data_IF_166720019476
#
_entry.id   IF_166720019476
#
_cell.length_a   1.000
_cell.length_b   1.000
_cell.length_c   1.000
_cell.angle_alpha   90.00
_cell.angle_beta   90.00
_cell.angle_gamma   90.00
#
_symmetry.space_group_name_H-M   'P 1'
#
loop_
_entity.id
_entity.type
_entity.pdbx_description
1 polymer ?
#
# COMPACT_ATOMS: atom_id res chain seq x y z
N UNK A 1 5.00 86.83 0.94
CA UNK A 1 4.12 86.72 -0.56
C UNK A 1 3.76 85.17 -0.37
N UNK A 2 2.55 85.68 -1.47
CA UNK A 2 1.51 84.56 -1.01
C UNK A 2 1.87 83.52 -1.79
N UNK A 3 1.87 81.95 -1.27
CA UNK A 3 2.21 80.85 -2.38
C UNK A 3 1.71 80.76 -3.11
N UNK A 4 1.79 80.68 -4.50
CA UNK A 4 0.79 80.18 -5.27
C UNK A 4 0.30 79.15 -5.64
N UNK A 5 -1.32 78.98 -5.77
CA UNK A 5 -1.71 77.78 -5.99
C UNK A 5 -1.61 76.82 -7.25
N UNK A 6 -1.96 75.39 -6.99
CA UNK A 6 -1.29 74.86 -7.93
C UNK A 6 -2.02 75.06 -9.20
N UNK A 7 -1.01 75.06 -10.49
CA UNK A 7 -1.69 75.33 -11.97
C UNK A 7 -3.09 74.19 -12.20
N UNK A 8 -4.14 74.66 -13.03
CA UNK A 8 -4.73 74.07 -13.93
C UNK A 8 -3.96 72.55 -14.97
N UNK A 9 -4.14 71.41 -14.26
CA UNK A 9 -3.93 70.33 -14.82
C UNK A 9 -4.84 69.86 -15.49
N UNK A 10 -4.31 69.46 -16.94
CA UNK A 10 -5.13 68.19 -17.59
C UNK A 10 -5.57 66.91 -17.10
N UNK A 11 -6.37 66.58 -16.85
CA UNK A 11 -7.51 65.79 -15.87
C UNK A 11 -7.24 64.51 -16.44
N UNK A 12 -6.77 62.83 -16.39
CA UNK A 12 -6.60 61.85 -17.16
C UNK A 12 -8.19 61.36 -16.75
N UNK A 13 -8.61 60.52 -17.66
CA UNK A 13 -9.98 59.44 -17.74
C UNK A 13 -10.33 58.74 -16.91
N UNK A 14 -8.98 58.07 -16.52
CA UNK A 14 -9.20 56.51 -15.98
C UNK A 14 -9.00 57.04 -14.69
N UNK A 15 -9.73 56.79 -13.92
CA UNK A 15 -10.23 56.77 -12.69
C UNK A 15 -8.46 56.27 -11.22
N UNK A 16 -8.24 55.92 -11.59
CA UNK A 16 -6.81 55.38 -10.57
C UNK A 16 -5.97 56.32 -11.03
N UNK A 17 -5.34 56.38 -12.03
CA UNK A 17 -5.02 57.63 -12.39
C UNK A 17 -5.36 59.53 -12.25
N UNK A 18 -6.49 59.79 -12.18
CA UNK A 18 -7.15 60.64 -11.38
C UNK A 18 -6.88 60.86 -10.00
N UNK A 19 -7.70 59.68 -9.23
CA UNK A 19 -7.04 59.59 -7.78
C UNK A 19 -5.85 59.88 -7.38
N UNK A 20 -4.37 59.26 -8.40
CA UNK A 20 -3.16 59.52 -7.97
C UNK A 20 -2.86 61.26 -8.01
N UNK A 21 -3.32 61.62 -9.05
CA UNK A 21 -3.10 62.69 -9.66
C UNK A 21 -3.87 64.15 -8.55
N UNK A 22 -5.55 63.52 -7.96
CA UNK A 22 -6.29 64.33 -7.32
C UNK A 22 -5.56 64.37 -6.04
N UNK A 23 -4.40 62.90 -5.48
CA UNK A 23 -3.81 62.87 -4.21
C UNK A 23 -2.89 63.99 -4.47
N UNK A 24 -1.87 63.94 -5.22
CA UNK A 24 -0.76 65.05 -5.44
C UNK A 24 -1.01 66.19 -5.61
N UNK A 25 -2.09 66.79 -6.15
CA UNK A 25 -2.49 67.80 -6.01
C UNK A 25 -3.59 68.68 -4.65
N UNK A 26 -4.05 67.96 -4.17
CA UNK A 26 -4.67 67.76 -2.73
C UNK A 26 -3.39 68.22 -1.74
N UNK A 27 -2.07 67.27 -1.70
CA UNK A 27 -1.13 67.21 -1.18
C UNK A 27 -0.24 68.43 -1.26
N UNK A 28 0.18 69.13 -2.53
CA UNK A 28 0.02 70.04 -2.49
C UNK A 28 -0.14 71.60 -2.10
N UNK A 29 -1.96 71.53 -2.34
CA UNK A 29 -2.65 72.43 -1.44
C UNK A 29 -2.49 72.14 0.20
N UNK A 30 -2.13 71.29 0.66
CA UNK A 30 -2.14 70.83 2.39
C UNK A 30 -0.73 71.54 2.35
N UNK A 31 0.34 71.80 1.68
CA UNK A 31 1.43 71.73 2.02
C UNK A 31 1.79 73.19 2.08
N UNK A 32 0.81 73.94 0.84
CA UNK A 32 1.02 75.23 0.77
C UNK A 32 0.20 76.24 1.92
N UNK A 33 -0.75 75.52 2.46
CA UNK A 33 -1.80 75.94 3.78
C UNK A 33 -1.06 75.88 4.70
N UNK A 34 0.12 74.91 5.46
CA UNK A 34 0.53 74.66 6.22
C UNK A 34 2.04 75.43 6.42
N UNK A 35 2.72 75.88 5.00
CA UNK A 35 3.63 76.90 5.05
C UNK A 35 3.38 78.52 5.10
N UNK A 36 2.05 78.61 4.57
CA UNK A 36 1.22 79.42 4.76
C UNK A 36 1.58 80.56 6.19
N UNK A 37 2.40 81.89 6.43
CA UNK A 37 2.19 82.25 8.00
C UNK A 37 1.49 83.11 7.88
N UNK A 38 0.13 82.68 8.84
CA UNK A 38 -1.07 83.38 9.11
C UNK A 38 -2.48 84.06 8.87
N UNK A 39 -3.10 82.77 8.88
CA UNK A 39 -4.89 83.03 8.05
C UNK A 39 -5.43 82.62 9.26
N UNK A 40 -6.22 83.05 9.47
CA UNK A 40 -7.07 82.71 10.83
C UNK A 40 -7.97 81.78 10.51
N UNK A 41 -8.08 80.46 11.93
CA UNK A 41 -9.37 79.74 11.33
C UNK A 41 -9.97 78.90 10.48
N UNK A 42 -10.32 79.24 9.29
CA UNK A 42 -10.97 79.13 8.45
C UNK A 42 -9.65 78.38 6.97
N UNK A 43 -8.51 78.17 7.97
CA UNK A 43 -7.52 77.28 7.19
C UNK A 43 -7.30 75.74 7.91
N UNK A 44 -8.78 75.45 9.18
CA UNK A 44 -8.33 74.42 9.75
C UNK A 44 -9.26 73.22 9.31
N UNK A 45 -10.55 73.56 8.89
CA UNK A 45 -11.77 73.12 8.09
C UNK A 45 -11.19 72.64 7.08
N UNK A 46 -10.78 73.73 6.35
CA UNK A 46 -10.37 72.85 4.95
C UNK A 46 -8.94 71.64 4.80
N UNK A 47 -7.83 72.16 6.31
CA UNK A 47 -7.08 70.65 6.00
C UNK A 47 -7.61 69.48 6.34
N UNK A 48 -8.57 69.71 7.45
CA UNK A 48 -8.99 68.75 7.59
C UNK A 48 -9.90 67.96 6.86
N UNK A 49 -10.62 68.54 5.73
CA UNK A 49 -11.26 68.45 4.91
C UNK A 49 -10.36 67.84 3.66
N UNK A 50 -9.23 68.64 3.61
CA UNK A 50 -8.43 67.83 2.31
C UNK A 50 -7.76 66.24 3.17
N UNK A 51 -7.98 66.35 4.11
CA UNK A 51 -7.08 65.06 4.67
C UNK A 51 -8.23 63.84 4.65
N UNK A 52 -9.71 64.24 5.13
CA UNK A 52 -10.34 63.33 4.84
C UNK A 52 -10.27 63.08 3.34
N UNK A 53 -10.54 64.31 2.15
CA UNK A 53 -10.30 63.69 0.67
C UNK A 53 -9.11 62.58 0.11
N UNK A 54 -7.69 62.77 0.82
CA UNK A 54 -6.93 61.83 0.63
C UNK A 54 -6.84 60.48 1.66
N UNK A 55 -7.72 60.91 2.58
CA UNK A 55 -8.14 58.89 3.16
C UNK A 55 -8.94 58.16 2.32
N UNK A 56 -10.16 58.95 1.78
CA UNK A 56 -10.64 58.53 0.70
C UNK A 56 -10.29 57.85 -0.46
N UNK A 57 -9.41 59.19 -1.22
CA UNK A 57 -8.96 58.53 -2.21
C UNK A 57 -7.94 57.15 -2.00
N UNK A 58 -7.33 57.38 -1.27
CA UNK A 58 -6.26 56.10 -0.75
C UNK A 58 -7.24 54.73 -0.37
N UNK A 59 -8.27 54.59 -0.07
CA UNK A 59 -9.61 53.97 -0.10
C UNK A 59 -9.34 53.25 -0.86
N UNK A 60 -9.94 53.69 -2.00
CA UNK A 60 -10.52 54.07 -3.43
C UNK A 60 -9.44 53.63 -4.39
N UNK A 61 -8.30 53.71 -3.85
CA UNK A 61 -6.83 52.80 -4.89
C UNK A 61 -7.01 51.70 -4.59
N UNK A 62 -6.96 51.31 -2.63
CA UNK A 62 -6.68 50.18 -2.30
C UNK A 62 -8.00 48.95 -2.49
N UNK A 63 -9.31 49.64 -3.01
CA UNK A 63 -9.90 48.65 -3.50
C UNK A 63 -9.99 47.80 -4.99
N UNK A 64 -9.41 46.65 -4.75
CA UNK A 64 -8.83 46.06 -6.16
C UNK A 64 -9.83 45.93 -7.37
N UNK A 65 -9.60 46.27 -8.23
CA UNK A 65 -10.17 45.91 -9.37
C UNK A 65 -11.47 44.46 -9.65
N UNK A 66 -12.86 45.30 -9.91
CA UNK A 66 -13.46 44.13 -9.55
C UNK A 66 -13.77 43.19 -11.05
N UNK A 67 -13.05 43.87 -12.24
CA UNK A 67 -13.07 43.38 -13.17
C UNK A 67 -11.61 42.25 -13.13
N UNK A 68 -10.50 42.59 -12.69
CA UNK A 68 -9.50 41.04 -12.39
C UNK A 68 -10.02 40.30 -11.63
N UNK A 69 -10.74 40.82 -10.30
CA UNK A 69 -11.21 39.73 -9.20
C UNK A 69 -12.38 39.19 -10.25
N UNK A 70 -12.86 39.07 -11.02
CA UNK A 70 -14.63 38.51 -11.82
C UNK A 70 -13.46 38.06 -12.95
N UNK A 71 -12.37 38.46 -13.65
CA UNK A 71 -11.73 37.27 -14.72
C UNK A 71 -10.66 36.44 -14.00
N UNK A 72 -10.30 36.54 -12.52
CA UNK A 72 -9.58 35.68 -11.97
C UNK A 72 -10.51 34.22 -11.42
N UNK A 73 -11.65 34.86 -11.19
CA UNK A 73 -12.76 34.31 -10.49
C UNK A 73 -13.16 32.88 -11.89
N UNK A 74 -13.44 33.75 -12.89
CA UNK A 74 -13.99 33.11 -13.53
C UNK A 74 -13.07 32.33 -14.66
N UNK A 75 -11.73 32.26 -14.64
CA UNK A 75 -10.41 31.59 -14.82
C UNK A 75 -10.58 30.56 -14.09
N UNK A 76 -10.33 30.71 -12.50
CA UNK A 76 -10.07 29.58 -11.72
C UNK A 76 -11.70 28.74 -11.66
N UNK A 77 -12.64 28.99 -12.01
CA UNK A 77 -13.77 28.33 -12.60
C UNK A 77 -13.84 27.47 -13.66
N UNK A 78 -13.42 27.96 -14.68
CA UNK A 78 -12.80 27.08 -15.76
C UNK A 78 -11.62 25.99 -15.30
N UNK A 79 -10.74 26.44 -15.01
CA UNK A 79 -9.66 25.58 -14.48
C UNK A 79 -10.36 24.40 -12.89
N UNK A 80 -11.14 24.80 -12.33
CA UNK A 80 -11.72 23.95 -11.70
C UNK A 80 -12.95 22.82 -12.42
N UNK A 81 -13.42 23.61 -13.15
CA UNK A 81 -14.51 22.56 -14.13
C UNK A 81 -13.42 21.41 -14.84
N UNK A 82 -12.19 21.91 -15.82
CA UNK A 82 -11.48 20.97 -16.70
C UNK A 82 -11.07 20.05 -15.20
N UNK A 83 -9.94 20.39 -13.91
CA UNK A 83 -9.40 19.35 -13.19
C UNK A 83 -11.09 18.29 -12.61
N UNK A 84 -11.67 18.70 -13.01
CA UNK A 84 -13.19 17.69 -12.31
C UNK A 84 -13.41 16.76 -13.33
N UNK A 85 -13.17 16.93 -14.54
CA UNK A 85 -13.73 16.56 -15.80
C UNK A 85 -12.67 15.53 -15.84
N UNK A 86 -11.34 16.20 -15.56
CA UNK A 86 -10.11 15.20 -16.11
C UNK A 86 -9.95 13.91 -14.94
N UNK A 87 -10.38 14.37 -13.45
CA UNK A 87 -10.75 13.68 -12.43
C UNK A 87 -11.65 12.59 -12.73
N UNK A 88 -12.80 12.75 -13.60
CA UNK A 88 -14.08 12.05 -13.54
C UNK A 88 -13.35 10.88 -14.83
N UNK A 89 -12.47 11.46 -15.80
CA UNK A 89 -12.25 10.52 -16.72
C UNK A 89 -11.22 9.56 -15.55
N UNK A 90 -10.23 9.93 -15.00
CA UNK A 90 -9.59 8.96 -14.81
C UNK A 90 -9.83 7.75 -13.47
N UNK A 91 -11.03 8.38 -12.52
CA UNK A 91 -11.85 7.47 -12.31
C UNK A 91 -12.30 6.41 -13.36
N UNK A 92 -13.16 6.74 -14.16
CA UNK A 92 -13.31 5.61 -15.18
C UNK A 92 -12.13 5.11 -16.18
N UNK A 93 -11.56 5.27 -15.72
CA UNK A 93 -10.21 4.66 -16.22
C UNK A 93 -9.96 3.56 -15.54
N UNK A 94 -9.40 4.07 -14.40
CA UNK A 94 -9.47 3.42 -13.09
C UNK A 94 -10.69 1.98 -12.79
N UNK A 95 -12.05 2.35 -12.64
CA UNK A 95 -12.74 1.43 -12.41
C UNK A 95 -12.75 0.24 -14.28
N UNK A 96 -12.06 0.15 -15.21
CA UNK A 96 -12.46 0.03 -16.63
C UNK A 96 -11.04 -1.00 -15.91
N UNK A 97 -9.95 -0.74 -16.02
CA UNK A 97 -8.63 -1.71 -15.32
C UNK A 97 -8.81 -2.50 -14.06
N UNK A 98 -9.63 -2.17 -13.32
CA UNK A 98 -10.31 -2.80 -12.13
C UNK A 98 -10.72 -3.85 -12.66
N UNK A 99 -12.04 -3.85 -13.25
CA UNK A 99 -13.05 -4.80 -13.83
C UNK A 99 -12.54 -5.68 -14.97
N UNK A 100 -10.94 -5.37 -15.50
CA UNK A 100 -10.20 -6.06 -16.34
C UNK A 100 -9.22 -7.43 -15.50
N UNK A 101 -8.62 -6.31 -14.75
CA UNK A 101 -8.04 -7.06 -13.53
C UNK A 101 -8.82 -8.26 -12.97
N UNK A 102 -10.13 -8.04 -12.79
CA UNK A 102 -10.96 -8.72 -11.86
C UNK A 102 -11.21 -10.18 -13.06
N UNK A 103 -11.47 -9.80 -14.01
CA UNK A 103 -12.13 -10.79 -15.08
C UNK A 103 -10.39 -11.59 -15.18
N UNK A 104 -9.28 -10.63 -15.24
CA UNK A 104 -8.11 -11.77 -15.62
C UNK A 104 -7.88 -12.82 -14.48
N UNK A 105 -8.37 -11.99 -13.26
CA UNK A 105 -8.14 -12.80 -12.03
C UNK A 105 -9.34 -14.25 -11.99
N UNK A 106 -10.30 -14.13 -12.73
CA UNK A 106 -11.39 -15.26 -13.00
C UNK A 106 -10.55 -16.14 -13.32
N UNK A 107 -10.31 -15.81 -14.45
CA UNK A 107 -9.66 -16.69 -15.65
C UNK A 107 -8.44 -17.57 -14.95
N UNK A 108 -7.37 -16.98 -14.63
CA UNK A 108 -6.30 -17.15 -13.86
C UNK A 108 -6.93 -18.54 -12.96
N UNK A 109 -7.98 -18.39 -11.78
CA UNK A 109 -8.41 -19.17 -10.78
C UNK A 109 -9.20 -20.12 -11.47
N UNK A 110 -9.79 -20.46 -12.50
CA UNK A 110 -10.43 -21.22 -13.39
C UNK A 110 -9.26 -22.12 -13.78
N UNK A 111 -8.17 -21.61 -14.52
CA UNK A 111 -6.82 -22.21 -15.38
C UNK A 111 -5.66 -22.90 -14.13
N UNK A 112 -6.01 -22.48 -13.06
CA UNK A 112 -5.24 -23.12 -10.88
C UNK A 112 -6.22 -24.27 -10.74
N UNK A 113 -7.52 -24.40 -11.16
CA UNK A 113 -8.70 -25.25 -10.72
C UNK A 113 -8.48 -26.23 -11.67
N UNK A 114 -8.38 -25.93 -13.08
CA UNK A 114 -8.35 -27.02 -14.20
C UNK A 114 -7.10 -27.43 -14.07
N UNK A 115 -5.81 -26.87 -13.60
CA UNK A 115 -4.53 -27.51 -13.23
C UNK A 115 -4.12 -28.66 -11.98
N UNK A 116 -4.81 -28.13 -11.32
CA UNK A 116 -5.19 -28.78 -10.22
C UNK A 116 -5.97 -30.46 -10.31
N UNK A 117 -7.09 -30.22 -10.80
CA UNK A 117 -7.57 -31.31 -11.36
C UNK A 117 -6.23 -32.86 -12.08
N UNK A 118 -6.55 -32.11 -13.14
CA UNK A 118 -5.09 -32.62 -13.91
C UNK A 118 -3.71 -33.18 -12.93
N UNK A 119 -4.10 -32.48 -12.37
CA UNK A 119 -2.79 -32.98 -11.20
C UNK A 119 -2.94 -34.16 -9.96
N UNK A 120 -4.50 -33.94 -9.53
CA UNK A 120 -5.35 -35.18 -8.98
C UNK A 120 -5.26 -36.18 -9.48
N UNK A 121 -5.74 -36.41 -10.92
CA UNK A 121 -5.64 -37.25 -12.05
C UNK A 121 -4.83 -38.35 -12.39
N UNK A 122 -3.48 -37.68 -12.28
CA UNK A 122 -1.86 -37.70 -12.61
C UNK A 122 -1.22 -38.38 -11.40
N UNK A 123 -1.43 -38.05 -10.39
CA UNK A 123 -1.00 -38.66 -9.19
C UNK A 123 -2.38 -39.80 -9.04
N UNK A 124 -3.36 -40.35 -8.88
CA UNK A 124 -4.23 -41.20 -8.75
C UNK A 124 -4.09 -42.49 -10.01
N UNK A 125 -3.45 -41.89 -11.47
CA UNK A 125 -3.26 -43.03 -12.32
C UNK A 125 -1.72 -43.41 -12.06
N UNK A 126 -0.76 -42.62 -11.41
CA UNK A 126 0.81 -43.18 -10.67
C UNK A 126 0.46 -43.96 -10.08
N UNK A 127 -0.67 -43.37 -8.91
CA UNK A 127 -0.86 -44.74 -7.54
C UNK A 127 -1.59 -46.34 -8.47
N UNK A 128 -2.32 -46.22 -9.25
CA UNK A 128 -2.30 -47.17 -9.98
C UNK A 128 -1.72 -48.01 -10.66
N UNK A 129 -0.82 -46.97 -11.60
CA UNK A 129 0.77 -47.95 -12.28
C UNK A 129 1.36 -48.57 -11.16
N UNK A 130 1.24 -47.85 -10.04
CA UNK A 130 2.41 -48.43 -9.01
C UNK A 130 2.19 -49.88 -8.34
N UNK A 131 0.75 -49.83 -7.81
CA UNK A 131 0.23 -51.34 -7.15
C UNK A 131 -0.04 -52.65 -8.12
N UNK A 132 -0.33 -51.12 -9.63
CA UNK A 132 -0.31 -52.86 -11.10
C UNK A 132 1.67 -53.15 -10.90
N UNK A 133 2.50 -52.22 -10.72
CA UNK A 133 3.68 -52.64 -11.03
C UNK A 133 4.00 -53.61 -9.78
N UNK A 134 3.71 -53.67 -8.59
CA UNK A 134 3.58 -54.07 -7.10
C UNK A 134 3.50 -55.66 -7.37
N UNK A 135 1.79 -55.50 -8.00
CA UNK A 135 1.38 -57.04 -8.23
C UNK A 135 1.79 -57.94 -9.52
N UNK A 136 2.56 -56.91 -10.73
CA UNK A 136 3.27 -57.85 -11.50
C UNK A 136 4.68 -58.48 -10.72
N UNK A 137 5.11 -57.65 -9.90
CA UNK A 137 6.27 -58.15 -9.20
C UNK A 137 6.51 -59.31 -8.25
N UNK A 138 5.31 -59.18 -7.70
CA UNK A 138 4.72 -60.11 -6.61
C UNK A 138 4.61 -61.67 -7.51
N UNK A 139 3.68 -61.36 -8.83
CA UNK A 139 3.27 -62.82 -9.28
C UNK A 139 4.71 -63.31 -10.34
N UNK A 140 5.38 -62.01 -10.91
CA UNK A 140 6.82 -62.65 -11.10
C UNK A 140 7.77 -63.63 -10.15
N UNK A 141 7.64 -62.86 -8.70
CA UNK A 141 8.34 -63.61 -7.49
C UNK A 141 7.80 -65.47 -7.38
N UNK A 142 6.14 -65.06 -7.52
CA UNK A 142 5.35 -66.37 -7.00
C UNK A 142 5.64 -67.70 -7.90
N UNK A 143 5.81 -66.70 -9.21
CA UNK A 143 6.81 -67.97 -10.50
C UNK A 143 8.02 -68.55 -10.25
N UNK A 144 8.95 -67.52 -9.99
CA UNK A 144 10.13 -67.78 -9.62
C UNK A 144 9.77 -68.94 -8.41
N UNK A 145 8.74 -69.02 -7.32
CA UNK A 145 9.23 -69.68 -6.66
C UNK A 145 8.70 -71.45 -6.82
N UNK A 146 7.32 -71.09 -7.46
CA UNK A 146 6.71 -72.17 -8.33
C UNK A 146 7.84 -72.86 -9.17
N UNK A 147 8.91 -72.32 -9.89
CA UNK A 147 10.21 -73.21 -10.52
C UNK A 147 11.14 -73.57 -9.54
N UNK A 148 11.33 -72.90 -8.93
CA UNK A 148 11.95 -73.82 -7.17
C UNK A 148 11.56 -74.40 -7.24
N UNK A 149 10.02 -74.96 -6.81
CA UNK A 149 9.63 -75.56 -6.14
C UNK A 149 9.52 -76.92 -6.93
N UNK A 150 9.33 -76.72 -8.46
CA UNK A 150 9.63 -77.97 -9.18
C UNK A 150 10.77 -78.36 -9.20
N UNK A 151 11.97 -77.41 -9.13
CA UNK A 151 13.71 -78.24 -8.63
C UNK A 151 13.79 -78.91 -7.45
N UNK A 152 13.19 -78.43 -6.54
CA UNK A 152 13.21 -79.16 -5.18
C UNK A 152 12.06 -80.61 -4.68
N UNK A 153 12.25 -80.83 -5.71
CA UNK A 153 11.50 -82.57 -6.10
C UNK A 153 13.27 -83.08 -5.56
N UNK A 154 14.28 -83.20 -5.40
CA UNK A 154 15.13 -83.51 -4.55
C UNK A 154 15.12 -83.52 -3.23
N UNK A 155 14.81 -84.38 -2.55
CA UNK A 155 14.83 -84.93 -1.33
C UNK A 155 15.97 -84.02 -0.36
N UNK A 156 15.59 -83.28 0.86
CA UNK A 156 15.97 -82.16 1.75
C UNK A 156 16.83 -83.68 2.58
N UNK A 157 17.99 -83.27 2.71
CA UNK A 157 18.79 -84.14 3.70
C UNK A 157 19.07 -83.07 5.75
N UNK A 158 18.61 -83.81 6.79
CA UNK A 158 18.80 -84.03 8.28
C UNK A 158 19.67 -82.44 8.51
N UNK A 159 19.92 -81.07 7.51
CA UNK A 159 21.38 -80.58 8.51
C UNK A 159 19.95 -79.03 8.52
N UNK A 160 19.04 -79.03 7.94
CA UNK A 160 18.41 -77.27 7.80
C UNK A 160 17.15 -77.16 9.14
N UNK A 161 17.50 -77.83 10.10
CA UNK A 161 16.35 -77.52 11.07
C UNK A 161 16.70 -76.74 12.37
N UNK A 162 18.00 -75.90 12.27
CA UNK A 162 18.65 -75.33 13.37
C UNK A 162 18.89 -74.14 13.25
N UNK A 163 18.22 -73.37 12.29
CA UNK A 163 18.31 -71.57 11.92
C UNK A 163 16.76 -70.83 11.95
N UNK A 164 15.78 -72.10 12.85
CA UNK A 164 14.42 -71.10 12.80
C UNK A 164 13.85 -70.87 14.28
N UNK A 165 14.67 -70.41 15.07
CA UNK A 165 13.90 -69.84 16.23
C UNK A 165 13.58 -67.97 15.84
N UNK A 166 12.43 -67.41 16.19
CA UNK A 166 11.29 -67.83 17.56
C UNK A 166 11.11 -66.68 17.60
N UNK A 167 9.74 -66.21 17.56
CA UNK A 167 8.89 -65.52 18.65
C UNK A 167 8.79 -64.38 18.53
N UNK A 168 7.61 -63.83 18.85
CA UNK A 168 6.87 -61.95 18.57
C UNK A 168 7.02 -61.91 20.64
N UNK A 169 6.91 -60.73 20.61
CA UNK A 169 6.56 -59.70 21.53
C UNK A 169 6.94 -58.32 21.19
N UNK A 170 6.43 -56.89 21.49
CA UNK A 170 5.06 -56.90 22.37
C UNK A 170 5.04 -55.15 22.22
N UNK A 171 3.82 -54.55 22.36
CA UNK A 171 3.93 -52.84 22.29
C UNK A 171 4.33 -52.30 23.37
N UNK A 172 4.89 -51.14 23.09
CA UNK A 172 4.28 -50.15 23.77
C UNK A 172 5.42 -48.80 23.60
N UNK A 173 4.76 -47.75 23.03
CA UNK A 173 5.50 -46.05 23.23
C UNK A 173 5.32 -45.87 24.66
N UNK A 174 6.00 -44.99 25.44
CA UNK A 174 6.38 -44.32 26.52
C UNK A 174 6.22 -42.54 25.80
N UNK A 175 5.64 -42.12 25.70
CA UNK A 175 5.57 -40.86 24.56
C UNK A 175 6.37 -40.10 26.36
N UNK A 176 7.55 -40.00 25.51
CA UNK A 176 8.08 -38.91 26.48
C UNK A 176 7.89 -37.27 25.79
N UNK A 177 7.11 -36.51 25.86
CA UNK A 177 6.71 -34.84 25.33
C UNK A 177 7.79 -34.06 26.41
N UNK A 178 9.39 -34.08 25.70
CA UNK A 178 10.13 -33.71 26.08
C UNK A 178 10.28 -32.66 24.90
N UNK A 179 9.18 -31.43 25.24
CA UNK A 179 9.40 -30.54 23.61
C UNK A 179 10.82 -30.28 22.97
N UNK A 180 11.20 -31.10 21.87
CA UNK A 180 12.15 -30.98 21.51
C UNK A 180 12.66 -29.29 21.02
N UNK A 181 13.92 -29.27 21.44
CA UNK A 181 14.25 -27.42 20.91
C UNK A 181 14.38 -27.12 19.87
N UNK A 182 13.86 -27.83 18.79
CA UNK A 182 13.69 -27.58 17.38
C UNK A 182 12.50 -26.84 16.82
N UNK A 183 11.33 -26.36 17.66
CA UNK A 183 10.73 -25.48 17.68
C UNK A 183 10.62 -23.93 17.37
N UNK A 184 11.72 -23.87 17.71
CA UNK A 184 12.50 -22.47 17.89
C UNK A 184 13.26 -21.79 16.76
N UNK A 185 13.81 -22.57 15.48
CA UNK A 185 14.44 -22.71 15.00
C UNK A 185 13.53 -22.06 13.31
N UNK A 186 12.33 -22.16 13.58
CA UNK A 186 11.04 -21.79 12.41
C UNK A 186 10.91 -20.45 12.73
N UNK A 187 10.82 -19.49 13.48
CA UNK A 187 10.15 -18.69 14.13
C UNK A 187 10.85 -17.44 13.86
N UNK A 188 10.71 -16.30 13.24
CA UNK A 188 11.01 -14.89 13.13
C UNK A 188 10.18 -14.47 14.08
N UNK A 189 10.68 -12.73 14.42
CA UNK A 189 10.24 -11.68 14.94
C UNK A 189 10.83 -10.53 14.22
N UNK A 190 9.58 -9.66 13.61
CA UNK A 190 9.57 -8.22 12.71
C UNK A 190 9.59 -7.23 14.16
N UNK A 191 10.33 -6.41 13.60
CA UNK A 191 9.84 -5.38 14.50
C UNK A 191 8.79 -4.41 13.65
N UNK A 192 8.26 -4.12 14.46
CA UNK A 192 6.87 -3.54 13.70
C UNK A 192 7.49 -1.75 14.29
N UNK A 193 7.71 -0.59 13.77
CA UNK A 193 7.55 0.64 14.40
C UNK A 193 6.59 1.64 14.43
N UNK A 194 5.99 1.65 13.51
CA UNK A 194 4.53 1.83 13.31
C UNK A 194 4.01 1.86 14.07
N UNK A 195 2.77 2.76 15.44
CA UNK A 195 2.07 2.69 16.06
C UNK A 195 0.57 2.03 15.48
N UNK A 196 0.44 2.55 14.46
CA UNK A 196 -1.01 2.58 13.34
C UNK A 196 -1.01 0.90 13.26
N UNK A 197 -0.25 0.64 12.52
CA UNK A 197 -0.08 -1.00 12.07
C UNK A 197 -0.11 -2.13 13.12
N UNK A 198 0.39 -1.48 14.58
CA UNK A 198 0.30 -1.96 15.90
C UNK A 198 -0.75 -2.40 16.12
N UNK A 199 -1.79 -0.95 16.07
CA UNK A 199 -3.01 -1.43 16.26
C UNK A 199 -3.80 -1.77 15.72
N UNK A 200 -3.66 -2.02 14.46
CA UNK A 200 -4.61 -2.59 13.38
C UNK A 200 -4.13 -3.95 13.28
N UNK A 201 -3.10 -4.43 13.64
CA UNK A 201 -2.42 -6.17 13.31
C UNK A 201 -3.05 -6.29 15.14
N UNK A 202 -2.95 -5.81 16.03
CA UNK A 202 -3.85 -6.18 17.26
C UNK A 202 -5.17 -6.52 17.44
N UNK A 203 -6.07 -6.02 16.19
CA UNK A 203 -7.27 -6.13 16.36
C UNK A 203 -7.64 -7.32 15.30
N UNK A 204 -6.58 -8.25 15.00
CA UNK A 204 -6.82 -9.32 14.22
C UNK A 204 -6.55 -10.57 14.90
N UNK A 205 -7.80 -11.25 14.71
CA UNK A 205 -7.26 -13.00 15.13
C UNK A 205 -6.43 -13.63 14.68
N UNK A 206 -5.57 -14.08 15.42
CA UNK A 206 -4.25 -15.14 14.56
C UNK A 206 -4.61 -15.87 13.01
N UNK A 207 -5.97 -16.39 13.21
CA UNK A 207 -6.08 -17.20 11.77
C UNK A 207 -6.32 -16.29 10.47
N UNK A 208 -6.81 -15.03 10.82
CA UNK A 208 -6.73 -13.56 9.90
C UNK A 208 -5.37 -13.22 9.92
N UNK A 209 -4.95 -13.10 10.98
CA UNK A 209 -3.35 -12.75 10.86
C UNK A 209 -2.17 -13.08 9.95
N UNK A 210 -2.71 -14.71 9.79
CA UNK A 210 -1.60 -15.60 9.01
C UNK A 210 -2.46 -15.37 7.95
N UNK A 211 -3.48 -15.37 7.71
CA UNK A 211 -4.62 -15.08 6.07
C UNK A 211 -3.71 -13.49 4.97
N UNK A 212 -3.65 -12.66 6.21
CA UNK A 212 -3.28 -11.34 5.70
C UNK A 212 -1.68 -11.47 5.15
N UNK A 213 -0.95 -12.00 6.16
CA UNK A 213 0.60 -12.61 5.30
C UNK A 213 0.95 -13.26 4.67
N UNK A 214 -0.29 -14.26 4.66
CA UNK A 214 -0.22 -15.45 3.51
C UNK A 214 -0.36 -14.31 2.08
N UNK A 215 -0.95 -13.80 2.02
CA UNK A 215 -1.91 -12.82 0.54
C UNK A 215 -0.80 -12.14 0.49
N UNK A 216 0.26 -10.80 1.88
CA UNK A 216 1.57 -9.92 1.20
C UNK A 216 2.69 -10.63 0.95
N UNK A 217 2.99 -12.29 1.09
CA UNK A 217 3.65 -12.79 0.45
C UNK A 217 3.33 -13.21 -1.08
N UNK A 218 2.42 -13.77 -1.25
CA UNK A 218 1.84 -13.82 -2.59
C UNK A 218 1.78 -12.94 -3.48
N UNK A 219 1.74 -11.75 -2.79
CA UNK A 219 1.66 -9.95 -3.45
C UNK A 219 2.75 -9.66 -3.92
N UNK A 220 3.76 -10.48 -3.08
CA UNK A 220 5.21 -9.89 -3.00
C UNK A 220 5.82 -10.44 -4.38
N UNK A 221 6.38 -9.28 -5.39
CA UNK A 221 7.32 -9.01 -6.57
C UNK A 221 8.53 -9.88 -6.49
N UNK A 222 8.94 -10.12 -4.65
CA UNK A 222 10.08 -10.77 -4.48
C UNK A 222 10.06 -12.28 -4.62
N UNK A 223 10.70 -12.69 -5.61
CA UNK A 223 10.51 -14.22 -6.58
C UNK A 223 11.58 -15.04 -4.95
N UNK A 224 11.92 -14.27 -4.25
CA UNK A 224 12.82 -15.25 -2.79
C UNK A 224 11.86 -15.50 -1.94
N UNK A 225 10.86 -15.03 -2.09
CA UNK A 225 9.70 -15.11 -1.05
C UNK A 225 8.31 -15.17 -1.21
N UNK A 226 7.99 -15.23 -2.74
CA UNK A 226 7.03 -15.45 -3.07
C UNK A 226 6.37 -16.79 -2.73
N UNK A 227 7.12 -18.08 -2.34
CA UNK A 227 6.97 -19.46 -2.38
C UNK A 227 7.18 -19.24 -0.89
N UNK A 228 7.42 -18.65 0.18
CA UNK A 228 7.19 -18.95 1.57
C UNK A 228 5.68 -19.43 2.35
N UNK A 229 6.12 -20.58 2.64
CA UNK A 229 4.84 -21.04 3.64
C UNK A 229 4.75 -20.64 5.20
N UNK A 230 3.95 -19.87 5.24
CA UNK A 230 3.22 -19.47 7.21
C UNK A 230 2.65 -20.54 7.78
N UNK A 231 3.11 -20.76 8.62
CA UNK A 231 1.99 -21.76 9.36
C UNK A 231 1.45 -21.40 10.60
N UNK A 232 1.89 -20.29 11.09
CA UNK A 232 0.98 -19.22 12.34
C UNK A 232 1.84 -18.13 12.35
N UNK A 233 1.29 -17.08 12.47
CA UNK A 233 1.70 -15.93 12.94
C UNK A 233 0.76 -15.11 14.52
N UNK A 234 1.50 -14.33 15.26
CA UNK A 234 0.78 -13.65 16.05
C UNK A 234 1.96 -12.60 16.03
N UNK A 235 0.82 -11.53 17.10
CA UNK A 235 1.82 -10.24 17.63
C UNK A 235 2.03 -10.37 18.65
N UNK A 236 3.38 -9.89 19.64
CA UNK A 236 4.04 -10.22 20.54
C UNK A 236 3.17 -9.26 21.64
N UNK A 237 3.49 -9.30 22.85
CA UNK A 237 3.30 -7.87 23.80
C UNK A 237 4.03 -6.88 23.57
N UNK A 238 5.18 -6.98 22.88
CA UNK A 238 6.23 -5.62 22.39
C UNK A 238 5.23 -4.68 21.22
N UNK A 239 4.23 -5.87 20.45
CA UNK A 239 4.04 -5.35 19.45
C UNK A 239 4.60 -5.98 18.13
N UNK A 240 5.67 -6.26 18.43
CA UNK A 240 6.32 -6.89 17.35
C UNK A 240 5.72 -7.90 16.39
N UNK A 241 5.68 -8.68 15.73
CA UNK A 241 5.25 -9.85 14.70
C UNK A 241 6.13 -11.00 14.64
N UNK A 242 5.23 -12.11 15.36
CA UNK A 242 5.94 -13.09 15.24
C UNK A 242 5.33 -14.22 13.95
N UNK A 243 6.39 -14.69 13.10
CA UNK A 243 6.35 -15.73 11.97
C UNK A 243 6.61 -17.07 12.25
N UNK A 244 5.83 -17.69 12.59
CA UNK A 244 6.27 -19.11 12.02
C UNK A 244 6.06 -20.15 10.55
N UNK A 245 7.19 -20.38 9.78
CA UNK A 245 7.40 -20.90 8.46
C UNK A 245 7.27 -22.14 8.77
N UNK A 246 7.27 -23.24 7.88
CA UNK A 246 6.71 -24.19 7.19
C UNK A 246 8.35 -24.88 7.61
N UNK A 247 9.47 -24.08 6.43
CA UNK A 247 10.46 -24.47 7.15
C UNK A 247 11.80 -23.67 6.97
N UNK A 248 13.12 -24.08 7.86
CA UNK A 248 14.20 -23.24 8.04
C UNK A 248 14.13 -21.98 7.14
N UNK A 249 14.89 -23.07 6.08
CA UNK A 249 14.95 -22.10 4.29
C UNK A 249 14.19 -20.94 4.30
N UNK A 250 13.17 -21.39 4.46
CA UNK A 250 11.79 -20.28 4.30
C UNK A 250 11.85 -19.16 5.41
N UNK A 251 12.41 -19.46 6.48
CA UNK A 251 12.63 -18.44 7.73
C UNK A 251 13.63 -18.15 7.28
N UNK A 252 14.90 -18.01 6.88
CA UNK A 252 15.82 -17.55 6.45
C UNK A 252 15.98 -16.92 5.05
N UNK A 253 15.02 -16.70 4.08
CA UNK A 253 14.83 -16.48 3.14
C UNK A 253 13.77 -15.07 3.25
N UNK A 254 12.78 -15.25 4.29
CA UNK A 254 12.41 -14.01 4.60
C UNK A 254 12.68 -12.82 5.82
N UNK A 255 14.14 -13.58 6.37
CA UNK A 255 14.51 -12.75 6.77
C UNK A 255 15.76 -11.87 6.23
N UNK A 256 15.62 -12.19 5.08
CA UNK A 256 17.05 -11.77 3.90
C UNK A 256 16.23 -10.98 3.06
N UNK A 257 15.26 -11.00 2.59
CA UNK A 257 14.43 -10.63 1.80
C UNK A 257 13.10 -10.03 1.81
N UNK A 258 12.95 -9.60 3.30
CA UNK A 258 12.05 -8.87 3.77
C UNK A 258 11.64 -7.08 3.43
N UNK A 259 12.77 -6.91 3.11
CA UNK A 259 13.33 -5.39 3.17
C UNK A 259 13.46 -4.91 1.60
N UNK A 260 13.78 -5.95 0.73
CA UNK A 260 13.73 -5.77 -0.94
C UNK A 260 12.33 -5.87 -1.45
#
# INVERSE_FOLDING_TARGET
MATPWPQDEIWPTDYREHATNLSKYLQKALSAIDNGDGLPVASRGVQVALIGALTLIVKMQSTPDLGHVYEAVKNGQAEIKTAAENLAQHINSLKNDLNETNTQAQQTMEEVQRSSEITTDAKAATKEATEIGKATMKMIRDMKLVSQQNQANAMPTYANVLARGGLAASMHNPQNQKASPVQTLREIIINIRDPVTIANIRMMSPRSLKSHIDLAIEQSSNEHIENIKVVSSNQLKSGDLSIKTATTADMVALRQFAED
#
